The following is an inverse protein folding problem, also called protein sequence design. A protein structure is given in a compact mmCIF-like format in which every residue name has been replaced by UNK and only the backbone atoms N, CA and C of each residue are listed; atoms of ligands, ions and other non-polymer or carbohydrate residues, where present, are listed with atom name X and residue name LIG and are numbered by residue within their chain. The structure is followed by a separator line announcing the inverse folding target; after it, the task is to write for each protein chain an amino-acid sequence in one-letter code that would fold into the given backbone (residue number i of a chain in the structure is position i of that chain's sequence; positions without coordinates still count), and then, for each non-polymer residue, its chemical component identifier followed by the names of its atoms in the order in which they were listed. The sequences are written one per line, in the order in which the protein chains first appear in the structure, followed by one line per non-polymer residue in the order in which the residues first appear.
data_IF_369025329602
#
_entry.id   IF_369025329602
#
_cell.length_a   1.000
_cell.length_b   1.000
_cell.length_c   1.000
_cell.angle_alpha   90.00
_cell.angle_beta   90.00
_cell.angle_gamma   90.00
#
_symmetry.space_group_name_H-M   'P 1'
#
loop_
_entity.id
_entity.type
_entity.pdbx_description
1 polymer ?
#
# COMPACT_ATOMS: atom_id res chain seq x y z
N UNK A 1 -9.10 -9.87 8.17
CA UNK A 1 -8.87 -11.12 7.38
C UNK A 1 -9.54 -11.00 6.48
N UNK A 2 -8.64 -11.35 5.11
CA UNK A 2 -8.61 -11.83 4.10
C UNK A 2 -9.47 -12.35 3.32
N UNK A 3 -10.39 -12.47 3.16
CA UNK A 3 -11.98 -13.25 3.00
C UNK A 3 -11.23 -14.06 1.27
N UNK A 4 -10.35 -15.10 1.56
CA UNK A 4 -10.25 -15.43 0.12
C UNK A 4 -11.43 -16.76 -0.03
N UNK A 5 -12.19 -16.24 -1.37
CA UNK A 5 -13.54 -17.27 -1.35
C UNK A 5 -12.46 -18.05 -2.43
N UNK A 6 -12.10 -19.04 -2.20
CA UNK A 6 -11.55 -20.41 -2.75
C UNK A 6 -12.57 -21.18 -4.21
N UNK A 7 -12.53 -20.51 -5.22
CA UNK A 7 -13.09 -21.24 -6.27
C UNK A 7 -11.72 -20.96 -7.39
N UNK A 8 -11.73 -22.06 -8.41
CA UNK A 8 -10.71 -21.63 -9.41
C UNK A 8 -10.70 -20.28 -10.46
N UNK A 9 -10.92 -19.92 -9.65
CA UNK A 9 -11.18 -18.39 -10.47
C UNK A 9 -10.00 -17.52 -10.51
N UNK A 10 -9.61 -17.21 -11.66
CA UNK A 10 -8.50 -16.34 -12.01
C UNK A 10 -8.21 -15.24 -11.51
N UNK A 11 -9.59 -14.75 -10.96
CA UNK A 11 -9.85 -13.73 -9.61
C UNK A 11 -10.13 -13.83 -8.40
N UNK A 12 -9.40 -12.78 -7.43
CA UNK A 12 -9.52 -12.68 -5.92
C UNK A 12 -10.29 -11.66 -5.55
N UNK A 13 -10.69 -11.20 -4.80
CA UNK A 13 -11.51 -10.04 -4.27
C UNK A 13 -11.75 -9.55 -2.79
N UNK A 14 -11.45 -8.58 -2.47
CA UNK A 14 -12.00 -8.18 -1.02
C UNK A 14 -13.07 -7.20 -1.14
N UNK A 15 -13.85 -7.37 0.19
CA UNK A 15 -14.91 -6.00 0.10
C UNK A 15 -13.92 -5.56 1.59
N UNK A 16 -13.66 -4.23 1.14
CA UNK A 16 -13.66 -3.51 2.34
C UNK A 16 -14.83 -2.92 3.57
N UNK A 17 -14.78 -2.71 4.62
CA UNK A 17 -16.02 -2.03 5.62
C UNK A 17 -16.33 -1.07 4.86
N UNK A 18 -17.26 -0.12 5.21
CA UNK A 18 -18.24 0.96 4.96
C UNK A 18 -17.30 1.91 5.55
N UNK A 19 -16.47 3.05 4.77
CA UNK A 19 -15.77 4.16 5.03
C UNK A 19 -15.82 5.27 4.56
N UNK A 20 -15.09 6.43 4.82
CA UNK A 20 -15.39 7.79 4.65
C UNK A 20 -15.02 7.71 2.95
N UNK A 21 -15.38 9.29 2.14
CA UNK A 21 -14.54 9.63 0.85
C UNK A 21 -13.02 9.35 0.32
N UNK A 22 -12.55 10.21 1.49
CA UNK A 22 -11.16 10.07 1.57
C UNK A 22 -10.48 8.50 1.68
N UNK A 23 -10.76 7.67 2.41
CA UNK A 23 -10.14 6.62 2.77
C UNK A 23 -10.56 5.65 0.95
N UNK A 24 -11.99 5.90 0.50
CA UNK A 24 -12.25 5.57 -0.77
C UNK A 24 -11.14 5.73 -1.82
N UNK A 25 -10.62 7.22 -1.23
CA UNK A 25 -10.06 7.73 -2.89
C UNK A 25 -8.33 7.07 -2.83
N UNK A 26 -8.05 6.69 -1.87
CA UNK A 26 -6.74 6.35 -1.74
C UNK A 26 -7.01 4.64 -2.22
N UNK A 27 -7.96 3.92 -1.99
CA UNK A 27 -7.93 2.96 -2.11
C UNK A 27 -7.90 2.73 -3.54
N UNK A 28 -8.98 3.53 -4.29
CA UNK A 28 -9.40 3.36 -5.76
C UNK A 28 -7.70 3.87 -6.58
N UNK A 29 -6.89 4.71 -5.86
CA UNK A 29 -5.63 5.52 -6.62
C UNK A 29 -4.69 4.15 -6.21
N UNK A 30 -4.25 3.70 -5.26
CA UNK A 30 -3.70 2.21 -5.07
C UNK A 30 -3.58 1.20 -6.17
N UNK A 31 -5.37 0.58 -6.44
CA UNK A 31 -5.72 -0.26 -7.00
C UNK A 31 -5.37 0.24 -8.75
N UNK A 32 -5.56 0.85 -9.08
CA UNK A 32 -4.54 1.64 -10.41
C UNK A 32 -3.60 1.08 -10.40
N UNK A 33 -2.39 2.02 -9.77
CA UNK A 33 -1.35 1.43 -9.57
C UNK A 33 -0.50 -0.07 -9.49
N UNK A 34 -1.65 -1.14 -8.59
CA UNK A 34 -1.51 -2.24 -8.99
C UNK A 34 -2.56 -2.88 -10.04
N UNK A 35 -2.84 -2.43 -10.85
CA UNK A 35 -3.50 -3.43 -12.22
C UNK A 35 -5.01 -3.68 -11.50
N UNK A 36 -5.54 -3.69 -10.23
CA UNK A 36 -6.73 -4.11 -9.98
C UNK A 36 -7.68 -3.20 -10.44
N UNK A 37 -9.02 -3.70 -10.43
CA UNK A 37 -10.41 -3.43 -10.20
C UNK A 37 -10.62 -3.01 -9.31
N UNK A 38 -10.91 -1.76 -8.97
CA UNK A 38 -11.71 -0.83 -7.81
C UNK A 38 -13.35 -0.58 -8.37
N UNK A 39 -13.91 -0.59 -6.97
CA UNK A 39 -15.57 -0.52 -7.16
C UNK A 39 -16.19 0.07 -6.01
N UNK A 40 -16.86 1.22 -6.11
CA UNK A 40 -17.67 1.34 -4.65
C UNK A 40 -19.22 1.22 -4.50
N UNK A 41 -19.31 0.19 -3.92
CA UNK A 41 -20.70 -0.09 -3.66
C UNK A 41 -21.56 0.64 -2.70
N UNK A 42 -22.64 0.78 -2.97
CA UNK A 42 -23.92 1.29 -1.85
C UNK A 42 -23.70 3.06 -1.89
N UNK A 43 -24.60 3.47 -0.88
CA UNK A 43 -24.90 4.82 -1.02
C UNK A 43 -24.44 5.66 0.73
N UNK A 44 -23.86 6.64 1.07
CA UNK A 44 -23.53 7.04 2.15
C UNK A 44 -24.79 6.97 3.25
N UNK A 45 -24.09 6.46 4.20
CA UNK A 45 -23.17 6.15 4.81
C UNK A 45 -22.39 4.72 4.67
N UNK A 46 -23.11 3.76 4.19
CA UNK A 46 -22.70 2.09 4.19
C UNK A 46 -21.84 1.98 2.64
N UNK A 47 -21.42 3.24 2.01
CA UNK A 47 -20.50 3.16 1.23
C UNK A 47 -19.30 2.37 1.07
N UNK A 48 -19.36 1.37 0.07
CA UNK A 48 -18.12 0.70 0.83
C UNK A 48 -17.06 0.84 -0.66
N UNK A 49 -15.99 -0.04 -0.63
CA UNK A 49 -14.95 -0.09 -2.02
C UNK A 49 -14.68 -2.26 -2.13
N UNK A 50 -14.55 -2.03 -3.25
CA UNK A 50 -14.24 -3.97 -3.53
C UNK A 50 -13.45 -4.09 -4.12
N UNK A 51 -12.46 -4.44 -4.30
CA UNK A 51 -11.10 -4.62 -4.97
C UNK A 51 -11.05 -5.93 -5.77
N UNK A 52 -10.75 -5.83 -7.29
CA UNK A 52 -10.76 -7.80 -7.51
C UNK A 52 -9.29 -7.67 -8.38
N UNK A 53 -8.60 -8.25 -7.66
CA UNK A 53 -6.98 -8.97 -8.31
C UNK A 53 -7.28 -10.13 -9.64
N UNK A 54 -6.76 -9.55 -10.51
CA UNK A 54 -6.82 -10.42 -12.11
C UNK A 54 -5.85 -11.09 -12.66
N UNK A 55 -5.74 -12.18 -12.54
CA UNK A 55 -4.65 -12.74 -13.04
C UNK A 55 -4.15 -12.78 -14.38
N UNK A 56 -2.95 -12.21 -14.52
CA UNK A 56 -2.57 -11.60 -16.05
C UNK A 56 -2.02 -10.43 -16.60
N UNK A 57 -3.29 -9.50 -15.14
CA UNK A 57 -3.82 -7.87 -15.36
C UNK A 57 -2.96 -7.56 -13.77
N UNK A 58 -2.88 -7.68 -12.73
CA UNK A 58 -2.58 -7.27 -11.60
C UNK A 58 -0.66 -7.44 -11.25
N UNK A 59 -0.04 -6.31 -10.81
CA UNK A 59 1.34 -6.30 -11.08
C UNK A 59 1.32 -5.74 -8.93
N UNK A 60 2.74 -6.16 -9.08
CA UNK A 60 3.11 -5.50 -7.95
C UNK A 60 4.01 -4.48 -8.41
N UNK A 61 3.67 -3.09 -8.07
CA UNK A 61 4.79 -2.15 -8.58
C UNK A 61 6.28 -1.54 -7.96
N UNK A 62 7.46 -1.92 -8.95
CA UNK A 62 9.02 -1.51 -8.13
C UNK A 62 8.71 -0.83 -6.77
N UNK A 63 8.32 -0.12 -6.62
CA UNK A 63 8.63 0.70 -4.98
C UNK A 63 7.17 0.80 -4.69
N UNK A 64 6.69 0.32 -3.58
CA UNK A 64 5.80 0.30 -2.60
C UNK A 64 5.33 1.41 -1.84
N UNK A 65 4.43 1.95 -1.56
CA UNK A 65 4.25 3.03 -1.02
C UNK A 65 5.11 3.10 0.94
N UNK A 66 4.24 1.91 1.47
CA UNK A 66 5.21 1.42 2.58
C UNK A 66 7.26 2.03 2.33
N UNK A 67 7.48 0.83 1.18
CA UNK A 67 9.38 1.07 0.76
C UNK A 67 9.42 2.61 0.85
N UNK A 68 8.98 4.03 0.36
CA UNK A 68 9.11 4.86 -0.07
C UNK A 68 8.52 5.43 1.35
N UNK A 69 7.88 5.58 2.40
CA UNK A 69 7.83 6.20 3.07
C UNK A 69 8.94 5.56 4.31
N UNK A 70 9.23 4.37 4.13
CA UNK A 70 10.50 4.23 5.20
C UNK A 70 11.49 5.03 4.86
N UNK A 71 12.10 5.29 3.60
CA UNK A 71 13.28 5.62 3.04
C UNK A 71 13.14 6.93 3.59
N UNK A 72 12.08 7.63 3.65
CA UNK A 72 12.08 9.02 3.87
C UNK A 72 12.01 9.05 5.27
N UNK A 73 11.27 8.31 6.24
CA UNK A 73 11.43 8.20 7.77
C UNK A 73 13.03 7.89 8.55
N UNK A 74 14.00 7.58 7.72
CA UNK A 74 14.93 6.80 7.66
C UNK A 74 16.12 8.04 8.23
N UNK A 75 16.15 8.86 9.67
CA UNK A 75 17.02 9.56 9.68
C UNK A 75 18.53 9.20 8.94
N UNK A 76 19.31 10.10 8.26
CA UNK A 76 20.45 10.41 7.78
C UNK A 76 21.27 9.06 8.96
N UNK A 77 22.59 8.61 8.76
CA UNK A 77 23.32 8.16 9.32
C UNK A 77 23.68 9.19 10.36
N UNK A 78 24.45 8.58 11.46
CA UNK A 78 25.20 9.55 12.52
C UNK A 78 26.65 9.85 11.62
N UNK A 79 26.83 10.97 11.72
CA UNK A 79 28.27 11.62 10.81
C UNK A 79 29.33 10.58 11.63
N UNK A 80 30.48 10.21 11.43
CA UNK A 80 31.39 9.32 11.62
C UNK A 80 32.27 10.15 12.97
N UNK A 81 32.07 9.71 13.96
CA UNK A 81 32.98 11.14 14.97
C UNK A 81 34.51 10.94 14.54
N UNK A 82 35.33 12.19 14.39
CA UNK A 82 36.41 12.47 14.29
C UNK A 82 37.56 11.85 15.51
N UNK A 83 37.96 11.11 14.70
CA UNK A 83 39.22 10.62 16.24
C UNK A 83 40.16 11.39 16.25
N UNK A 84 40.27 12.52 16.83
CA UNK A 84 41.19 13.64 17.37
C UNK A 84 42.51 12.83 17.70
N UNK A 85 43.63 12.56 16.98
CA UNK A 85 44.38 12.15 17.68
C UNK A 85 45.18 12.92 18.71
N UNK A 86 45.18 12.67 20.30
CA UNK A 86 45.46 13.71 21.07
C UNK A 86 47.42 13.18 20.84
N UNK A 87 47.87 14.30 20.21
CA UNK A 87 49.67 13.81 20.06
C UNK A 87 50.22 14.57 21.77
N UNK A 88 50.42 13.43 22.60
CA UNK A 88 51.15 13.87 23.80
C UNK A 88 52.03 15.25 23.74
N UNK A 89 52.15 15.84 24.74
CA UNK A 89 53.09 16.48 24.67
C UNK A 89 53.66 16.29 26.06
#
# INVERSE_FOLDING_TARGET
EVTVVEGKNAKKSHCFPPMNRDHRRIIHELAQIYGLDSVSYDNEPKRNVVISAVKGKSICPDSTLTSVLSKERQARPPQPIPHHRQTDR
#
